data_IF_739641316789
#
_entry.id   IF_739641316789
#
_cell.length_a   1.000
_cell.length_b   1.000
_cell.length_c   1.000
_cell.angle_alpha   90.00
_cell.angle_beta   90.00
_cell.angle_gamma   90.00
#
_symmetry.space_group_name_H-M   'P 1'
#
loop_
_entity.id
_entity.type
_entity.pdbx_description
1 polymer ?
#
# COMPACT_ATOMS: atom_id res chain seq x y z
N UNK A 1 -6.64 -25.29 -7.64
CA UNK A 1 -7.82 -25.66 -8.47
C UNK A 1 -6.88 -25.14 -10.32
N UNK A 2 -7.28 -25.93 -11.07
CA UNK A 2 -6.54 -25.26 -12.33
C UNK A 2 -7.95 -24.64 -13.09
N UNK A 3 -7.60 -23.41 -13.63
CA UNK A 3 -8.22 -22.32 -14.78
C UNK A 3 -8.65 -23.29 -15.65
N UNK A 4 -8.58 -23.98 -16.28
CA UNK A 4 -8.63 -25.38 -17.37
C UNK A 4 -10.15 -25.89 -16.94
N UNK A 5 -10.17 -26.12 -15.62
CA UNK A 5 -11.15 -27.16 -14.99
C UNK A 5 -12.77 -26.51 -14.51
N UNK A 6 -12.31 -25.06 -14.26
CA UNK A 6 -13.14 -24.13 -14.04
C UNK A 6 -13.93 -23.56 -15.57
N UNK A 7 -12.99 -23.45 -16.60
CA UNK A 7 -13.96 -23.22 -17.98
C UNK A 7 -14.78 -23.96 -18.39
N UNK A 8 -14.05 -25.22 -18.13
CA UNK A 8 -15.15 -26.64 -18.87
C UNK A 8 -16.40 -27.18 -18.13
N UNK A 9 -16.18 -26.19 -17.09
CA UNK A 9 -17.62 -26.79 -16.38
C UNK A 9 -19.24 -26.33 -17.03
N UNK A 10 -19.23 -25.30 -17.81
CA UNK A 10 -20.21 -24.28 -18.33
C UNK A 10 -19.81 -24.79 -19.98
N UNK A 11 -19.45 -25.60 -20.10
CA UNK A 11 -18.59 -25.59 -21.72
C UNK A 11 -20.21 -26.53 -22.42
N UNK A 12 -20.65 -26.76 -21.86
CA UNK A 12 -22.26 -27.37 -22.40
C UNK A 12 -23.53 -26.96 -22.79
N UNK A 13 -23.58 -26.33 -24.18
CA UNK A 13 -25.23 -25.68 -24.09
C UNK A 13 -26.43 -26.63 -24.19
N UNK A 14 -27.69 -26.54 -23.81
CA UNK A 14 -28.64 -27.00 -23.58
C UNK A 14 -28.99 -27.24 -24.93
N UNK A 15 -30.23 -28.82 -25.50
CA UNK A 15 -30.59 -28.53 -26.44
C UNK A 15 -31.12 -27.34 -26.83
N UNK A 16 -32.47 -26.78 -26.04
CA UNK A 16 -32.85 -25.70 -25.88
C UNK A 16 -32.05 -24.18 -26.27
N UNK A 17 -30.75 -23.84 -25.92
CA UNK A 17 -29.98 -23.09 -26.33
C UNK A 17 -30.30 -23.57 -27.74
N UNK A 18 -29.07 -24.35 -28.34
CA UNK A 18 -29.46 -24.96 -29.96
C UNK A 18 -30.41 -24.52 -30.66
N UNK A 19 -31.51 -24.82 -30.34
CA UNK A 19 -32.85 -24.85 -30.79
C UNK A 19 -33.15 -23.25 -30.84
N UNK A 20 -32.87 -21.94 -29.92
CA UNK A 20 -33.31 -20.75 -30.26
C UNK A 20 -32.19 -20.11 -30.94
N UNK A 21 -30.78 -20.82 -31.36
CA UNK A 21 -29.75 -20.33 -32.01
C UNK A 21 -30.13 -20.47 -33.88
N UNK A 22 -31.16 -21.59 -33.72
CA UNK A 22 -31.95 -21.90 -35.26
C UNK A 22 -33.41 -21.03 -35.92
N UNK A 23 -33.70 -19.59 -34.30
CA UNK A 23 -34.71 -19.06 -34.93
C UNK A 23 -33.38 -17.60 -35.51
N UNK A 24 -33.74 -17.87 -37.22
CA UNK A 24 -33.15 -17.02 -37.66
C UNK A 24 -33.35 -15.08 -37.30
N UNK A 25 -32.21 -14.80 -36.86
CA UNK A 25 -32.11 -13.45 -36.05
C UNK A 25 -33.59 -12.26 -36.69
N UNK A 26 -34.45 -11.22 -36.18
CA UNK A 26 -35.19 -10.92 -36.92
C UNK A 26 -34.59 -9.65 -37.98
N UNK A 27 -35.16 -9.52 -39.15
CA UNK A 27 -34.81 -9.11 -40.46
C UNK A 27 -34.41 -7.54 -39.76
N UNK A 28 -33.29 -6.83 -40.24
CA UNK A 28 -33.00 -5.58 -39.21
C UNK A 28 -33.85 -4.85 -40.47
N UNK A 29 -34.05 -3.89 -39.86
CA UNK A 29 -35.44 -2.67 -40.29
C UNK A 29 -34.75 -2.11 -41.59
N UNK A 30 -35.41 -1.94 -42.42
CA UNK A 30 -35.12 -1.93 -44.32
C UNK A 30 -35.59 -0.16 -43.38
N UNK A 31 -34.53 0.55 -43.94
CA UNK A 31 -34.23 2.06 -44.29
C UNK A 31 -35.20 2.30 -45.36
N UNK A 32 -36.42 3.25 -45.50
CA UNK A 32 -36.94 3.65 -47.22
C UNK A 32 -35.61 4.43 -47.27
N UNK A 33 -35.25 4.62 -48.81
CA UNK A 33 -33.87 5.51 -49.16
C UNK A 33 -35.21 6.26 -50.13
N UNK A 34 -35.53 7.09 -49.82
CA UNK A 34 -35.53 8.37 -50.64
C UNK A 34 -34.78 8.94 -51.44
N UNK A 35 -34.42 8.34 -52.56
CA UNK A 35 -32.82 8.73 -53.61
C UNK A 35 -33.35 10.03 -54.28
N UNK A 36 -34.51 10.83 -53.70
CA UNK A 36 -35.01 12.14 -54.73
C UNK A 36 -34.60 13.49 -53.26
N UNK A 37 -33.57 13.01 -52.23
CA UNK A 37 -33.07 14.25 -51.62
C UNK A 37 -31.65 14.07 -51.71
N UNK A 38 -31.39 14.99 -52.40
CA UNK A 38 -29.71 14.92 -52.45
C UNK A 38 -29.92 16.86 -51.84
N UNK A 39 -29.34 16.48 -50.92
CA UNK A 39 -28.86 18.11 -50.17
C UNK A 39 -27.78 18.44 -50.17
N UNK A 40 -26.99 19.52 -51.08
CA UNK A 40 -26.19 19.31 -51.44
C UNK A 40 -25.37 18.96 -50.33
N UNK A 41 -24.03 18.30 -50.24
CA UNK A 41 -23.26 18.35 -48.95
C UNK A 41 -22.14 19.37 -49.39
N UNK A 42 -22.79 20.57 -48.79
CA UNK A 42 -21.96 22.02 -48.46
C UNK A 42 -20.40 21.69 -47.87
N UNK A 43 -19.56 21.26 -48.68
CA UNK A 43 -18.05 21.07 -48.44
C UNK A 43 -18.09 22.26 -46.76
N UNK A 44 -17.73 21.36 -45.58
CA UNK A 44 -17.76 22.56 -44.87
C UNK A 44 -16.12 22.60 -44.84
N UNK A 45 -15.74 23.51 -45.58
CA UNK A 45 -14.66 24.52 -45.68
C UNK A 45 -14.39 25.59 -44.61
N UNK A 46 -14.06 24.52 -43.18
CA UNK A 46 -13.78 25.06 -41.79
C UNK A 46 -12.32 25.34 -41.83
N UNK A 47 -11.56 26.09 -42.01
CA UNK A 47 -10.19 26.94 -41.56
C UNK A 47 -10.23 27.23 -40.47
N UNK A 48 -11.11 26.29 -39.23
CA UNK A 48 -11.67 27.05 -38.08
C UNK A 48 -10.66 25.79 -37.49
N UNK A 49 -9.27 25.69 -37.45
CA UNK A 49 -8.33 25.09 -36.56
C UNK A 49 -8.25 25.89 -35.03
N UNK A 50 -9.68 25.45 -34.04
CA UNK A 50 -9.30 25.68 -32.84
C UNK A 50 -8.32 25.55 -32.23
N UNK A 51 -7.04 26.54 -32.74
CA UNK A 51 -5.75 26.86 -32.11
C UNK A 51 -6.38 27.20 -30.53
N UNK A 52 -5.69 26.26 -29.73
CA UNK A 52 -5.71 27.11 -28.18
C UNK A 52 -4.42 27.74 -28.36
N UNK A 53 -4.91 29.19 -27.97
CA UNK A 53 -3.96 30.03 -27.66
C UNK A 53 -2.80 29.66 -26.87
N UNK A 54 -1.73 30.03 -27.31
CA UNK A 54 -0.15 30.27 -26.50
C UNK A 54 -0.47 30.35 -25.09
N UNK A 55 -1.14 31.38 -25.35
CA UNK A 55 -1.25 32.37 -23.28
C UNK A 55 -2.49 31.48 -22.84
N UNK A 56 -2.82 30.04 -23.19
CA UNK A 56 -4.03 29.49 -22.34
C UNK A 56 -4.27 29.22 -21.36
N UNK A 57 -2.54 28.67 -20.70
CA UNK A 57 -1.77 28.19 -19.44
C UNK A 57 -1.98 29.38 -18.71
N UNK A 58 -1.99 30.45 -18.90
CA UNK A 58 -2.03 32.07 -18.45
C UNK A 58 -3.18 32.81 -18.29
N UNK A 59 -4.03 32.47 -18.81
CA UNK A 59 -5.59 33.24 -18.89
C UNK A 59 -6.40 32.58 -17.69
N UNK A 60 -7.22 33.69 -17.13
CA UNK A 60 -7.82 33.91 -15.76
C UNK A 60 -8.78 32.52 -16.03
N UNK A 61 -9.22 31.67 -15.30
CA UNK A 61 -9.92 30.62 -14.59
C UNK A 61 -11.58 31.43 -15.92
N UNK A 62 -12.34 30.68 -16.77
CA UNK A 62 -13.52 31.49 -17.15
C UNK A 62 -14.93 30.65 -16.27
N UNK A 63 -14.16 29.37 -15.77
CA UNK A 63 -15.26 28.50 -15.52
C UNK A 63 -14.97 27.34 -14.45
N UNK A 64 -15.91 27.06 -13.22
CA UNK A 64 -15.59 26.55 -12.10
C UNK A 64 -14.93 25.25 -12.30
N UNK A 65 -15.28 24.69 -13.10
CA UNK A 65 -14.50 23.31 -13.10
C UNK A 65 -13.02 23.35 -13.52
N UNK A 66 -12.59 24.20 -14.24
CA UNK A 66 -11.09 24.15 -14.48
C UNK A 66 -10.08 25.01 -13.14
N UNK A 67 -10.80 25.28 -12.26
CA UNK A 67 -10.56 25.55 -10.86
C UNK A 67 -10.69 24.81 -10.17
N UNK A 68 -11.98 24.10 -10.03
CA UNK A 68 -11.60 22.63 -9.50
C UNK A 68 -10.18 21.36 -10.09
N UNK A 69 -10.27 21.40 -11.23
CA UNK A 69 -8.99 20.70 -11.33
C UNK A 69 -7.65 21.18 -10.80
N UNK A 70 -7.45 22.27 -10.96
CA UNK A 70 -5.71 23.06 -10.66
C UNK A 70 -5.88 22.94 -8.86
N UNK A 71 -7.10 23.09 -7.94
CA UNK A 71 -7.14 22.74 -6.79
C UNK A 71 -6.55 21.06 -6.50
N UNK A 72 -7.14 20.14 -6.98
CA UNK A 72 -6.83 18.47 -7.38
C UNK A 72 -5.30 18.61 -7.40
N UNK A 73 -5.12 19.31 -8.70
CA UNK A 73 -3.19 19.05 -8.49
C UNK A 73 -2.26 19.48 -7.95
N UNK A 74 -2.68 20.77 -7.55
CA UNK A 74 -2.49 21.46 -6.15
C UNK A 74 -2.31 20.35 -5.05
N UNK A 75 -3.39 19.84 -4.36
CA UNK A 75 -3.70 18.83 -3.22
C UNK A 75 -2.51 17.60 -3.79
N UNK A 76 -2.83 17.19 -4.68
CA UNK A 76 -1.75 15.58 -5.35
C UNK A 76 -0.25 16.30 -5.07
N UNK A 77 0.31 17.77 -5.80
CA UNK A 77 1.49 18.07 -5.21
C UNK A 77 1.73 17.87 -3.93
N UNK A 78 0.85 18.68 -3.13
CA UNK A 78 1.02 18.65 -1.91
C UNK A 78 1.31 17.12 -1.03
N UNK A 79 0.42 16.32 -1.58
CA UNK A 79 0.14 14.80 -0.86
C UNK A 79 1.63 14.39 -1.32
N UNK A 80 2.50 14.40 -2.63
CA UNK A 80 3.31 13.74 -2.93
C UNK A 80 4.61 14.19 -2.14
N UNK A 81 4.33 15.94 -2.62
CA UNK A 81 5.80 16.29 -1.52
C UNK A 81 5.61 16.27 -0.06
N UNK A 82 4.86 15.91 1.35
CA UNK A 82 4.40 15.21 2.00
C UNK A 82 5.01 13.84 1.91
N UNK A 83 4.52 12.76 1.00
CA UNK A 83 5.35 11.69 0.50
C UNK A 83 6.13 11.73 0.82
N UNK A 84 7.36 12.27 0.24
CA UNK A 84 8.54 12.47 -0.54
C UNK A 84 9.42 12.77 0.92
N UNK A 85 9.46 14.15 1.76
CA UNK A 85 9.70 14.52 2.94
C UNK A 85 9.47 13.46 4.00
N UNK A 86 8.21 12.77 4.14
CA UNK A 86 7.99 11.65 5.24
C UNK A 86 9.02 10.63 4.73
N UNK A 87 9.27 9.86 3.45
CA UNK A 87 10.03 9.16 3.39
C UNK A 87 11.67 9.81 3.55
N UNK A 88 12.02 10.45 3.32
CA UNK A 88 13.39 11.30 3.78
C UNK A 88 13.51 11.38 4.76
N UNK A 89 12.59 11.47 5.71
CA UNK A 89 12.94 11.57 7.49
C UNK A 89 13.04 10.00 7.80
N UNK A 90 12.07 9.18 7.54
CA UNK A 90 11.70 7.82 7.68
C UNK A 90 13.32 7.33 7.20
N UNK A 91 14.11 7.16 6.14
CA UNK A 91 15.42 7.15 6.16
C UNK A 91 16.44 7.77 7.18
N UNK A 92 16.59 9.10 7.65
CA UNK A 92 17.02 9.55 8.38
C UNK A 92 16.68 8.85 9.79
N UNK A 93 15.82 8.29 10.04
CA UNK A 93 15.60 7.80 11.55
C UNK A 93 15.98 6.19 11.39
N UNK A 94 15.80 5.97 10.28
CA UNK A 94 16.45 4.97 10.10
C UNK A 94 17.56 4.22 10.39
N UNK A 95 18.59 4.94 9.62
CA UNK A 95 19.96 5.51 9.61
C UNK A 95 20.26 5.76 11.53
N UNK A 96 19.82 7.19 11.95
CA UNK A 96 19.93 6.96 13.12
C UNK A 96 19.99 5.94 14.26
N UNK A 97 18.50 4.88 13.99
CA UNK A 97 18.47 3.90 14.78
C UNK A 97 19.30 3.06 14.53
N UNK A 98 19.74 2.14 13.62
CA UNK A 98 20.84 1.14 12.61
C UNK A 98 22.35 1.52 13.22
N UNK A 99 22.43 3.10 13.65
CA UNK A 99 23.94 3.34 13.74
C UNK A 99 24.12 3.25 15.60
N UNK A 100 22.93 3.74 16.00
CA UNK A 100 22.71 3.34 17.96
C UNK A 100 22.47 1.84 17.88
N UNK A 101 21.78 1.16 17.33
CA UNK A 101 21.75 -0.75 17.32
C UNK A 101 23.44 -1.22 17.28
N UNK A 102 24.50 -0.44 16.37
CA UNK A 102 25.75 -0.89 15.96
C UNK A 102 26.72 -0.30 17.13
N UNK A 103 26.19 0.61 17.86
CA UNK A 103 26.99 1.08 19.21
C UNK A 103 26.76 0.66 20.51
N UNK A 104 25.68 0.01 20.57
CA UNK A 104 24.72 -0.96 21.42
C UNK A 104 25.10 -2.35 21.29
N UNK A 105 25.49 -2.45 20.28
CA UNK A 105 26.09 -3.96 19.99
C UNK A 105 27.18 -3.74 20.46
N UNK A 106 27.92 -3.00 20.10
CA UNK A 106 30.05 -2.43 20.47
C UNK A 106 29.80 -2.69 21.99
N UNK A 107 30.46 -3.39 23.24
CA UNK A 107 30.52 -3.61 24.02
C UNK A 107 29.63 -4.30 24.53
N UNK A 108 27.95 -4.58 23.55
CA UNK A 108 27.02 -5.48 24.53
C UNK A 108 27.46 -7.17 24.46
N UNK A 109 28.19 -7.56 23.64
CA UNK A 109 28.62 -8.45 23.50
C UNK A 109 29.69 -9.07 25.08
N UNK A 110 30.62 -8.29 24.87
CA UNK A 110 31.44 -8.12 26.46
C UNK A 110 30.76 -7.94 27.68
N UNK A 111 29.33 -7.27 28.13
CA UNK A 111 28.59 -6.97 28.75
C UNK A 111 27.95 -8.60 29.29
N UNK A 112 27.82 -8.81 28.41
CA UNK A 112 27.14 -9.77 28.68
C UNK A 112 27.81 -11.56 28.47
N UNK A 113 28.97 -11.60 28.08
CA UNK A 113 30.23 -12.45 28.48
C UNK A 113 29.96 -12.34 30.12
N UNK A 114 30.66 -11.52 30.20
CA UNK A 114 30.90 -11.32 31.79
C UNK A 114 29.61 -11.30 32.60
N UNK A 115 28.25 -11.53 32.10
CA UNK A 115 27.48 -11.67 32.95
C UNK A 115 26.40 -12.87 32.69
N UNK A 116 27.14 -13.75 31.81
CA UNK A 116 26.57 -14.63 31.26
C UNK A 116 25.76 -16.09 32.60
N UNK A 117 26.59 -15.83 33.60
CA UNK A 117 26.09 -16.29 34.87
C UNK A 117 25.13 -15.83 35.48
N UNK A 118 24.59 -14.62 34.92
CA UNK A 118 23.28 -14.24 35.61
C UNK A 118 21.81 -14.42 34.80
N UNK A 119 21.32 -15.45 35.39
CA UNK A 119 19.97 -15.97 34.87
C UNK A 119 18.95 -14.80 34.30
N UNK A 120 19.11 -13.17 34.79
CA UNK A 120 17.56 -12.46 34.56
C UNK A 120 18.80 -11.86 33.00
N UNK A 121 20.16 -11.64 33.05
CA UNK A 121 20.60 -11.23 31.73
C UNK A 121 20.49 -12.39 30.69
N UNK A 122 20.66 -13.72 31.02
CA UNK A 122 20.40 -14.60 29.81
C UNK A 122 18.78 -14.66 29.38
N UNK A 123 17.82 -14.87 30.79
CA UNK A 123 16.57 -14.57 30.68
C UNK A 123 15.93 -13.81 29.47
N UNK A 124 15.98 -12.33 29.88
CA UNK A 124 15.99 -11.36 29.01
C UNK A 124 16.66 -11.38 27.25
N UNK A 125 17.59 -12.09 27.20
CA UNK A 125 18.43 -12.02 25.91
C UNK A 125 17.34 -13.38 25.26
N UNK A 126 17.02 -14.19 25.86
CA UNK A 126 15.97 -15.07 25.19
C UNK A 126 15.13 -14.81 24.94
N UNK A 127 13.98 -13.98 25.70
CA UNK A 127 13.07 -13.22 25.59
C UNK A 127 13.22 -12.12 24.81
N UNK A 128 14.22 -11.55 24.75
CA UNK A 128 14.33 -10.37 23.20
C UNK A 128 14.59 -11.48 22.32
N UNK A 129 14.80 -12.17 21.91
CA UNK A 129 15.97 -12.82 20.59
C UNK A 129 14.49 -13.90 20.40
N UNK A 130 13.59 -14.52 20.93
CA UNK A 130 12.17 -14.61 20.70
C UNK A 130 11.48 -14.40 20.27
N UNK A 131 11.34 -13.05 21.44
CA UNK A 131 9.91 -11.89 20.98
C UNK A 131 10.16 -11.51 19.02
N UNK A 132 11.75 -11.26 18.77
CA UNK A 132 12.18 -10.42 17.74
C UNK A 132 11.90 -11.38 16.52
N UNK A 133 11.98 -12.92 16.69
CA UNK A 133 11.76 -13.60 15.73
C UNK A 133 10.13 -13.96 15.55
N UNK A 134 9.77 -14.22 16.74
CA UNK A 134 8.54 -13.72 16.65
C UNK A 134 7.51 -12.72 15.68
N UNK A 135 7.85 -11.47 15.80
CA UNK A 135 7.88 -10.34 15.21
C UNK A 135 8.06 -10.29 13.85
N UNK A 136 9.21 -10.79 13.74
CA UNK A 136 9.59 -10.91 12.22
C UNK A 136 8.71 -11.60 11.11
N UNK A 137 8.64 -13.11 12.12
CA UNK A 137 7.68 -14.31 11.31
C UNK A 137 6.16 -13.36 11.07
N UNK A 138 6.09 -13.12 12.24
CA UNK A 138 4.96 -12.45 12.46
C UNK A 138 3.78 -10.86 11.11
N UNK A 139 5.01 -10.36 11.39
CA UNK A 139 5.14 -9.35 10.07
C UNK A 139 4.75 -9.75 8.80
N UNK A 140 5.78 -10.80 8.31
CA UNK A 140 6.00 -11.41 6.97
C UNK A 140 5.00 -11.96 6.92
N UNK A 141 4.14 -13.04 7.91
CA UNK A 141 3.12 -13.83 7.17
C UNK A 141 2.13 -12.78 7.08
N UNK A 142 2.07 -11.43 7.74
CA UNK A 142 0.88 -10.47 7.74
C UNK A 142 0.97 -9.61 6.31
N UNK A 143 2.57 -9.46 6.01
CA UNK A 143 2.66 -8.56 5.05
C UNK A 143 2.49 -9.57 3.59
N UNK A 144 2.56 -11.06 3.63
CA UNK A 144 2.54 -11.52 2.28
C UNK A 144 0.66 -12.03 1.98
N UNK A 145 0.02 -11.55 3.41
CA UNK A 145 -1.34 -11.77 2.78
C UNK A 145 -2.27 -9.95 2.90
N UNK A 146 -1.20 -9.38 2.54
CA UNK A 146 -1.64 -7.83 2.44
C UNK A 146 -2.46 -7.36 3.99
N UNK A 147 -2.24 -7.56 4.78
CA UNK A 147 -3.20 -7.56 6.26
C UNK A 147 -2.03 -6.85 7.43
N UNK A 148 -1.36 -5.99 6.90
CA UNK A 148 -0.19 -5.16 7.32
C UNK A 148 -0.85 -3.78 7.23
N UNK A 149 -1.71 -3.62 8.34
CA UNK A 149 -2.10 -2.58 8.97
C UNK A 149 -1.43 -1.73 9.81
N UNK A 150 -1.43 0.15 10.00
CA UNK A 150 -0.66 0.66 10.88
C UNK A 150 -1.32 0.82 12.33
N UNK A 151 -2.53 0.47 12.55
CA UNK A 151 -3.08 0.24 13.16
C UNK A 151 -2.65 -1.06 14.21
N UNK A 152 -2.65 -2.07 13.36
CA UNK A 152 -2.05 -3.03 13.41
C UNK A 152 -0.52 -3.29 13.98
N UNK A 153 0.26 -2.21 13.42
CA UNK A 153 1.55 -2.14 14.17
C UNK A 153 1.72 -1.02 15.56
N UNK A 154 0.41 0.11 15.37
CA UNK A 154 0.40 0.28 16.92
C UNK A 154 0.34 -0.85 18.03
N UNK A 155 -0.83 -1.32 17.88
CA UNK A 155 -0.83 -2.13 18.80
C UNK A 155 -0.34 -3.27 19.35
N UNK A 156 0.78 -3.93 18.54
CA UNK A 156 1.70 -4.57 18.79
C UNK A 156 3.13 -3.89 19.49
N UNK A 157 3.40 -2.27 18.90
CA UNK A 157 4.21 -1.42 19.15
C UNK A 157 3.98 -0.93 20.62
N UNK A 158 2.71 -0.99 20.94
CA UNK A 158 1.76 -0.92 22.48
C UNK A 158 2.21 -1.74 23.15
N UNK A 159 1.79 -2.80 22.88
CA UNK A 159 1.78 -4.08 23.90
C UNK A 159 3.21 -4.73 23.95
N UNK A 160 4.11 -4.57 23.52
CA UNK A 160 5.53 -4.48 23.63
C UNK A 160 6.60 -3.34 24.55
N UNK A 161 5.75 -2.28 24.25
CA UNK A 161 6.34 -1.15 25.16
C UNK A 161 5.51 -1.26 26.69
N UNK A 162 4.16 -1.63 27.07
CA UNK A 162 3.95 -2.26 28.39
C UNK A 162 4.58 -3.40 28.78
N UNK A 163 4.75 -4.52 28.13
CA UNK A 163 5.97 -5.60 28.48
C UNK A 163 6.98 -5.00 29.25
N UNK A 164 8.08 -4.04 28.25
CA UNK A 164 9.01 -3.67 28.54
C UNK A 164 9.15 -2.52 29.79
N UNK A 165 8.07 -2.09 29.84
CA UNK A 165 8.13 -1.61 31.09
C UNK A 165 7.87 -2.02 32.34
N UNK A 166 7.26 -3.38 32.22
CA UNK A 166 6.99 -4.39 33.23
C UNK A 166 8.28 -5.03 33.68
N UNK A 167 8.48 -5.43 32.49
CA UNK A 167 10.63 -5.93 32.60
C UNK A 167 11.56 -4.99 33.48
N UNK A 168 11.42 -4.24 33.20
CA UNK A 168 12.62 -2.92 33.53
C UNK A 168 12.36 -3.07 34.95
N UNK A 169 10.99 -3.22 35.45
CA UNK A 169 11.08 -2.70 37.15
C UNK A 169 11.10 -4.22 38.01
N UNK A 170 10.55 -5.37 36.90
CA UNK A 170 11.04 -6.61 37.30
C UNK A 170 12.60 -7.11 37.76
N UNK A 171 13.03 -6.24 36.73
CA UNK A 171 14.47 -7.10 36.38
C UNK A 171 15.34 -6.01 37.05
N UNK A 172 14.91 -4.59 36.98
CA UNK A 172 15.57 -3.77 38.56
C UNK A 172 15.11 -4.37 39.69
N UNK A 173 14.19 -4.71 40.14
CA UNK A 173 14.47 -5.17 41.53
C UNK A 173 15.55 -6.54 42.06
N UNK A 174 15.12 -7.47 40.76
CA UNK A 174 15.93 -8.60 40.85
C UNK A 174 17.48 -8.29 41.02
N UNK A 175 18.12 -7.53 40.00
CA UNK A 175 19.31 -6.77 40.03
C UNK A 175 20.19 -6.06 40.91
N UNK A 176 18.77 -5.19 41.63
CA UNK A 176 19.24 -4.63 43.08
C UNK A 176 19.12 -6.03 44.58
N UNK A 177 18.33 -6.89 44.23
CA UNK A 177 17.99 -7.78 45.71
C UNK A 177 18.73 -9.12 45.27
N UNK A 178 19.08 -9.72 44.30
CA UNK A 178 19.28 -11.27 44.44
C UNK A 178 20.58 -11.17 43.28
N UNK A 179 20.41 -10.83 41.96
CA UNK A 179 21.12 -10.77 41.14
C UNK A 179 21.71 -9.45 40.66
N UNK A 180 22.65 -8.64 41.37
CA UNK A 180 23.63 -7.66 40.60
C UNK A 180 24.40 -8.17 39.36
N UNK A 181 24.48 -7.02 38.11
CA UNK A 181 24.98 -7.25 37.60
C UNK A 181 26.93 -6.98 37.23
N UNK A 182 27.57 -7.44 36.82
CA UNK A 182 28.91 -7.41 37.03
C UNK A 182 29.73 -6.51 35.65
#
# INVERSE_FOLDING_TARGET
MSYAKAAAQNANQTPEEVSILYLRAPQPPQVKRDDNNVSPLVDVDSPHVSTVPSDFNSQEIKTKTQEARIELEKEQEELKKKYKEGKQKAKETAKEVSERAQEAAAGGYDKFDRNKSNPVVVGNMVLLTAASAGLAYGAYQKHLRGALTWELVAAWTGGIGALGLFDYYVSRWFFQNKYPPK
#
